data_IF_343942351873
#
_entry.id   IF_343942351873
#
_cell.length_a   1.000
_cell.length_b   1.000
_cell.length_c   1.000
_cell.angle_alpha   90.00
_cell.angle_beta   90.00
_cell.angle_gamma   90.00
#
_symmetry.space_group_name_H-M   'P 1'
#
loop_
_entity.id
_entity.type
_entity.pdbx_description
1 polymer ?
#
# COMPACT_ATOMS: atom_id res chain seq x y z
N UNK A 1 21.82 11.54 14.87
CA UNK A 1 20.98 10.62 14.01
C UNK A 1 21.12 9.05 14.44
N UNK A 2 20.25 8.63 15.63
CA UNK A 2 20.42 7.56 15.70
C UNK A 2 19.71 6.60 14.90
N UNK A 3 20.44 5.59 14.52
CA UNK A 3 19.58 4.46 13.67
C UNK A 3 18.39 3.89 14.27
N UNK A 4 17.20 4.07 13.93
CA UNK A 4 15.89 3.46 14.12
C UNK A 4 16.74 1.99 14.59
N UNK A 5 16.93 1.08 15.89
CA UNK A 5 16.02 0.27 16.17
C UNK A 5 15.30 -0.90 15.55
N UNK A 6 15.02 -0.78 14.41
CA UNK A 6 13.98 -2.18 13.99
C UNK A 6 14.51 -3.32 14.26
N UNK A 7 14.02 -4.38 14.85
CA UNK A 7 14.07 -5.76 15.32
C UNK A 7 14.19 -6.08 13.64
N UNK A 8 15.49 -7.38 14.15
CA UNK A 8 16.35 -7.82 13.09
C UNK A 8 15.11 -8.89 12.06
N UNK A 9 14.09 -7.96 10.99
CA UNK A 9 12.85 -8.47 10.48
C UNK A 9 13.35 -9.46 9.45
N UNK A 10 14.93 -10.53 9.23
CA UNK A 10 15.18 -11.26 8.47
C UNK A 10 14.88 -12.58 9.61
N UNK A 11 15.41 -12.40 11.07
CA UNK A 11 15.07 -13.63 11.88
C UNK A 11 13.68 -13.88 11.80
N UNK A 12 12.89 -12.98 12.29
CA UNK A 12 11.70 -12.90 12.82
C UNK A 12 11.02 -13.97 11.26
N UNK A 13 11.21 -12.99 10.35
CA UNK A 13 10.31 -14.18 9.27
C UNK A 13 11.22 -15.41 8.82
N UNK A 14 12.68 -15.65 9.07
CA UNK A 14 13.06 -16.80 9.12
C UNK A 14 12.36 -17.86 10.00
N UNK A 15 12.08 -17.27 11.29
CA UNK A 15 11.36 -17.95 12.28
C UNK A 15 10.03 -18.44 11.78
N UNK A 16 9.28 -17.40 11.18
CA UNK A 16 8.20 -17.94 11.21
C UNK A 16 8.03 -18.71 9.56
N UNK A 17 8.50 -18.66 9.01
CA UNK A 17 8.35 -19.85 8.03
C UNK A 17 9.03 -20.98 8.38
N UNK A 18 10.19 -21.39 9.30
CA UNK A 18 10.46 -22.73 10.04
C UNK A 18 9.02 -23.05 10.77
N UNK A 19 8.81 -22.44 11.65
CA UNK A 19 7.71 -22.68 12.43
C UNK A 19 6.37 -22.88 11.42
N UNK A 20 5.88 -21.71 10.41
CA UNK A 20 4.89 -22.11 9.45
C UNK A 20 4.55 -23.86 8.95
N UNK A 21 5.78 -24.65 8.44
CA UNK A 21 6.20 -25.21 7.92
C UNK A 21 6.45 -26.27 8.46
N UNK A 22 6.92 -26.23 9.74
CA UNK A 22 6.86 -27.39 10.99
C UNK A 22 5.67 -27.51 11.30
N UNK A 23 4.72 -26.88 11.84
CA UNK A 23 3.56 -26.60 12.08
C UNK A 23 2.44 -27.39 10.82
N UNK A 24 2.73 -26.69 9.69
CA UNK A 24 1.85 -27.50 8.45
C UNK A 24 2.46 -29.12 8.18
N UNK A 25 3.34 -29.24 7.97
CA UNK A 25 3.66 -30.69 8.22
C UNK A 25 3.23 -31.88 9.10
N UNK A 26 3.26 -31.15 10.63
CA UNK A 26 2.52 -32.32 11.60
C UNK A 26 1.03 -32.01 11.68
N UNK A 27 0.23 -31.03 10.45
CA UNK A 27 -1.29 -30.87 10.98
C UNK A 27 -1.34 -31.83 9.86
N UNK A 28 -0.49 -31.74 8.52
CA UNK A 28 -0.91 -32.75 7.28
C UNK A 28 -1.03 -34.12 7.98
N UNK A 29 0.36 -34.77 8.63
CA UNK A 29 0.32 -35.81 9.35
C UNK A 29 -0.96 -36.50 9.80
N UNK A 30 -1.02 -35.51 11.40
CA UNK A 30 -2.39 -35.57 12.08
C UNK A 30 -3.45 -35.81 10.85
N UNK A 31 -3.76 -34.84 10.32
CA UNK A 31 -4.64 -35.07 9.71
C UNK A 31 -5.38 -36.13 8.51
N UNK A 32 -4.01 -36.70 8.17
CA UNK A 32 -4.30 -37.47 7.12
C UNK A 32 -4.22 -39.10 7.73
N UNK A 33 -3.13 -39.12 9.36
CA UNK A 33 -3.82 -40.55 9.96
C UNK A 33 -5.27 -40.24 10.00
N UNK A 34 -5.85 -39.58 10.91
CA UNK A 34 -7.30 -38.78 11.28
C UNK A 34 -8.02 -39.32 9.80
N UNK A 35 -7.86 -39.05 8.77
CA UNK A 35 -8.80 -38.88 7.32
C UNK A 35 -8.62 -40.63 7.21
N UNK A 36 -7.98 -41.46 7.38
CA UNK A 36 -7.43 -42.57 7.18
C UNK A 36 -8.33 -43.52 7.94
N UNK A 37 -7.77 -43.50 9.26
CA UNK A 37 -8.57 -43.76 10.43
C UNK A 37 -10.40 -43.66 10.30
N UNK A 38 -10.85 -42.66 9.83
CA UNK A 38 -11.95 -42.20 9.84
C UNK A 38 -12.77 -42.69 8.52
N UNK A 39 -12.03 -42.89 7.65
CA UNK A 39 -12.58 -43.20 6.25
C UNK A 39 -12.60 -45.06 6.10
N UNK A 40 -11.56 -45.82 7.21
CA UNK A 40 -11.36 -46.84 7.08
C UNK A 40 -11.94 -47.81 8.36
N UNK A 41 -12.86 -47.49 9.08
CA UNK A 41 -13.22 -47.78 10.03
C UNK A 41 -14.55 -48.52 9.90
N UNK A 42 -14.88 -49.53 9.75
CA UNK A 42 -15.74 -50.70 9.99
C UNK A 42 -16.81 -50.76 10.83
N UNK A 43 -16.91 -50.27 11.56
CA UNK A 43 -17.29 -51.02 13.32
C UNK A 43 -18.58 -50.12 13.18
N UNK A 44 -19.53 -50.70 13.92
CA UNK A 44 -20.37 -50.13 14.66
C UNK A 44 -20.66 -49.16 15.65
N UNK A 45 -19.73 -48.93 16.25
CA UNK A 45 -19.44 -48.11 17.47
C UNK A 45 -18.60 -46.84 16.78
N UNK A 46 -18.89 -46.34 16.14
CA UNK A 46 -18.01 -45.43 15.16
C UNK A 46 -16.39 -45.20 15.86
N UNK A 47 -15.58 -44.63 14.81
CA UNK A 47 -14.09 -44.50 14.85
C UNK A 47 -13.86 -43.83 16.27
N UNK A 48 -12.53 -44.47 16.61
CA UNK A 48 -12.13 -43.75 17.72
C UNK A 48 -11.90 -42.11 18.14
N UNK A 49 -12.59 -42.28 19.26
CA UNK A 49 -12.72 -40.51 19.68
C UNK A 49 -11.82 -39.86 19.16
N UNK A 50 -10.40 -40.26 19.39
CA UNK A 50 -8.49 -39.33 18.98
C UNK A 50 -8.60 -39.31 17.42
N UNK A 51 -9.42 -40.18 16.51
CA UNK A 51 -9.25 -40.25 15.15
C UNK A 51 -9.85 -39.00 14.66
N UNK A 52 -11.13 -38.78 15.19
CA UNK A 52 -12.17 -37.54 15.42
C UNK A 52 -11.45 -36.36 15.22
N UNK A 53 -10.73 -36.32 16.65
CA UNK A 53 -9.91 -35.08 16.96
C UNK A 53 -8.69 -34.91 16.25
N UNK A 54 -8.04 -36.25 15.95
CA UNK A 54 -7.13 -35.32 14.76
C UNK A 54 -7.49 -35.41 13.40
N UNK A 55 -8.49 -35.65 12.70
CA UNK A 55 -9.25 -35.48 11.61
C UNK A 55 -9.66 -33.78 11.58
N UNK A 56 -11.05 -33.55 12.60
CA UNK A 56 -11.04 -32.06 12.74
C UNK A 56 -9.85 -31.52 13.20
N UNK A 57 -9.36 -31.63 14.02
CA UNK A 57 -8.45 -30.65 14.50
C UNK A 57 -6.74 -30.40 13.49
N UNK A 58 -6.85 -31.38 12.79
CA UNK A 58 -6.09 -31.02 11.83
C UNK A 58 -5.90 -30.19 10.86
N UNK A 59 -7.43 -30.29 10.80
CA UNK A 59 -7.55 -29.40 9.53
C UNK A 59 -7.01 -27.71 9.82
N UNK A 60 -7.64 -26.80 11.13
CA UNK A 60 -7.38 -25.81 11.80
C UNK A 60 -5.10 -25.33 11.64
N UNK A 61 -5.21 -26.80 12.46
CA UNK A 61 -3.47 -26.31 11.93
C UNK A 61 -2.80 -26.65 10.60
N UNK A 62 -3.50 -26.98 9.88
CA UNK A 62 -3.07 -26.83 8.46
C UNK A 62 -3.44 -25.48 8.33
N UNK A 63 -4.33 -24.49 8.51
CA UNK A 63 -5.04 -23.67 8.28
C UNK A 63 -3.70 -22.09 8.53
N UNK A 64 -3.36 -22.67 10.11
CA UNK A 64 -3.14 -21.96 10.75
C UNK A 64 -1.59 -22.18 10.25
N UNK A 65 -1.02 -22.88 9.60
CA UNK A 65 0.85 -23.12 9.11
C UNK A 65 0.71 -22.59 7.85
N UNK A 66 -0.57 -22.28 6.90
CA UNK A 66 -0.50 -22.08 5.87
C UNK A 66 -0.41 -20.48 5.82
N UNK A 67 -1.58 -20.05 7.08
CA UNK A 67 -1.43 -18.73 7.18
C UNK A 67 -0.37 -18.13 7.31
N UNK A 68 0.42 -18.79 8.47
CA UNK A 68 1.65 -18.42 9.01
C UNK A 68 3.09 -18.33 7.64
N UNK A 69 2.82 -19.13 6.83
CA UNK A 69 3.55 -19.26 5.58
C UNK A 69 3.16 -17.92 4.91
N UNK A 70 2.00 -18.09 4.26
CA UNK A 70 1.77 -17.10 3.17
C UNK A 70 1.74 -15.50 4.12
N UNK A 71 1.74 -15.11 5.93
CA UNK A 71 1.98 -13.85 6.12
C UNK A 71 3.96 -13.89 6.03
N UNK A 72 4.41 -14.96 5.85
CA UNK A 72 6.16 -14.83 5.87
C UNK A 72 6.44 -14.47 4.20
N UNK A 73 5.31 -13.72 3.40
CA UNK A 73 5.91 -13.99 1.58
C UNK A 73 5.55 -12.89 1.77
N UNK A 74 4.33 -12.42 2.18
CA UNK A 74 3.97 -10.90 1.83
C UNK A 74 4.93 -10.13 1.68
N UNK A 75 5.69 -9.73 2.36
CA UNK A 75 6.60 -9.16 1.86
C UNK A 75 7.32 -9.12 0.80
N UNK A 76 7.52 -9.99 -0.21
CA UNK A 76 7.70 -10.19 -1.11
C UNK A 76 7.07 -10.12 -3.01
N UNK A 77 5.75 -10.86 -2.13
CA UNK A 77 4.48 -10.33 -3.26
C UNK A 77 4.03 -8.97 -3.06
N UNK A 78 3.99 -8.14 -2.07
CA UNK A 78 3.79 -6.72 -2.09
C UNK A 78 4.93 -5.82 -3.17
N UNK A 79 6.02 -6.39 -3.28
CA UNK A 79 7.30 -5.80 -4.18
C UNK A 79 6.53 -5.62 -5.54
N UNK A 80 6.67 -7.18 -5.78
CA UNK A 80 6.26 -7.57 -7.03
C UNK A 80 5.23 -7.04 -7.79
N UNK A 81 4.06 -6.86 -6.50
CA UNK A 81 2.67 -6.15 -7.21
C UNK A 81 2.80 -4.97 -7.20
N UNK A 82 3.86 -4.14 -6.50
CA UNK A 82 4.30 -2.54 -6.44
C UNK A 82 4.89 -2.41 -7.54
N UNK A 83 5.66 -2.72 -8.45
CA UNK A 83 6.34 -2.96 -9.37
C UNK A 83 5.43 -3.28 -10.84
N UNK A 84 4.78 -3.91 -10.60
CA UNK A 84 3.80 -3.90 -11.52
C UNK A 84 2.50 -3.15 -11.23
N UNK A 85 1.62 -2.46 -10.16
CA UNK A 85 0.81 -2.13 -10.53
C UNK A 85 1.12 -0.40 -10.89
N UNK A 86 2.17 -0.10 -10.22
CA UNK A 86 3.18 1.39 -10.04
C UNK A 86 3.23 2.37 -11.03
N UNK A 87 3.36 1.97 -12.45
CA UNK A 87 3.06 2.69 -13.17
C UNK A 87 1.79 2.84 -14.10
N UNK A 88 1.11 2.29 -14.00
CA UNK A 88 -0.50 2.44 -13.59
C UNK A 88 -0.60 3.50 -12.89
N UNK A 89 -0.94 3.56 -11.87
CA UNK A 89 -1.05 4.38 -10.32
C UNK A 89 -0.45 5.79 -11.17
N UNK A 90 0.85 5.44 -11.50
CA UNK A 90 1.56 6.89 -12.21
C UNK A 90 0.41 7.08 -13.13
N UNK A 91 0.15 6.52 -14.03
CA UNK A 91 -0.09 7.40 -14.99
C UNK A 91 -1.68 8.00 -14.75
N UNK A 92 -2.72 6.91 -13.93
CA UNK A 92 -4.07 8.12 -13.26
C UNK A 92 -3.40 8.79 -12.30
N UNK A 93 -2.59 9.00 -11.89
CA UNK A 93 -2.26 10.14 -10.91
C UNK A 93 -1.38 11.72 -11.88
N UNK A 94 -1.05 10.89 -13.20
CA UNK A 94 -0.64 12.31 -13.89
C UNK A 94 -1.78 12.84 -14.53
N UNK A 95 -2.98 12.27 -15.15
CA UNK A 95 -4.11 12.53 -15.70
C UNK A 95 -4.93 13.31 -14.62
N UNK A 96 -5.08 12.82 -13.10
CA UNK A 96 -5.30 13.95 -12.23
C UNK A 96 -4.45 14.90 -12.11
N UNK A 97 -3.52 15.30 -12.36
CA UNK A 97 -2.54 15.84 -11.62
C UNK A 97 -1.92 16.90 -12.87
N UNK A 98 -2.50 16.72 -14.41
CA UNK A 98 -1.91 17.47 -15.61
C UNK A 98 -1.72 19.05 -15.47
N UNK A 99 -1.81 19.37 -14.66
CA UNK A 99 -1.91 20.29 -14.36
C UNK A 99 -2.72 21.09 -13.83
N UNK A 100 -4.06 20.94 -14.04
CA UNK A 100 -5.56 22.15 -13.48
C UNK A 100 -5.86 21.70 -12.22
N UNK A 101 -5.29 20.67 -11.66
CA UNK A 101 -5.70 19.91 -10.28
C UNK A 101 -6.72 18.59 -10.03
N UNK A 102 -7.71 18.32 -9.24
CA UNK A 102 -8.84 17.34 -9.17
C UNK A 102 -9.57 19.00 -9.35
N UNK A 103 -10.62 18.63 -9.85
CA UNK A 103 -11.93 19.67 -9.43
C UNK A 103 -11.56 21.12 -10.09
N UNK A 104 -10.35 21.52 -10.37
CA UNK A 104 -9.46 22.96 -10.53
C UNK A 104 -8.68 23.76 -9.38
N UNK A 105 -8.82 22.69 -8.10
CA UNK A 105 -8.10 22.84 -6.98
C UNK A 105 -6.85 22.60 -7.09
N UNK A 106 -5.84 22.81 -7.54
CA UNK A 106 -4.20 22.16 -7.54
C UNK A 106 -3.58 22.74 -8.92
N UNK A 107 -2.40 23.92 -8.40
CA UNK A 107 -2.27 25.35 -9.30
C UNK A 107 -3.33 25.98 -9.99
N UNK A 108 -3.05 27.75 -9.82
CA UNK A 108 -3.49 28.36 -10.78
C UNK A 108 -2.77 28.69 -11.87
N UNK A 109 -3.01 28.67 -13.29
CA UNK A 109 -2.65 28.51 -14.65
C UNK A 109 -1.51 29.76 -14.48
N UNK A 110 -1.18 30.14 -13.41
CA UNK A 110 0.03 31.64 -13.17
C UNK A 110 1.08 30.82 -13.36
N UNK A 111 1.37 29.64 -13.42
CA UNK A 111 3.02 28.80 -13.20
C UNK A 111 2.94 28.51 -15.03
N UNK A 112 1.86 28.67 -16.11
CA UNK A 112 2.28 28.38 -17.47
C UNK A 112 1.30 29.27 -17.90
N UNK A 113 1.70 30.74 -17.54
CA UNK A 113 1.46 31.92 -18.79
C UNK A 113 2.35 31.88 -19.46
N UNK A 114 1.71 31.74 -21.16
CA UNK A 114 2.77 32.00 -22.33
C UNK A 114 3.55 33.32 -21.85
N UNK A 115 4.79 32.61 -22.62
CA UNK A 115 5.95 33.83 -22.36
C UNK A 115 5.92 34.58 -23.28
N UNK A 116 4.67 35.77 -22.18
CA UNK A 116 4.43 36.90 -22.97
C UNK A 116 3.86 38.36 -22.24
N UNK A 117 3.08 37.81 -21.06
CA UNK A 117 2.52 38.31 -19.83
C UNK A 117 2.38 38.62 -18.70
N UNK A 118 3.76 38.11 -18.17
CA UNK A 118 3.45 37.99 -16.89
C UNK A 118 4.16 39.06 -16.50
N UNK A 119 3.21 40.08 -15.40
CA UNK A 119 3.35 41.26 -14.65
C UNK A 119 4.65 41.21 -14.15
N UNK A 120 5.41 42.00 -14.69
CA UNK A 120 7.20 41.68 -14.37
C UNK A 120 7.52 43.16 -12.95
N UNK A 121 6.54 44.30 -13.12
CA UNK A 121 6.78 45.36 -12.30
C UNK A 121 6.55 45.28 -11.27
N UNK A 122 6.19 46.28 -10.26
CA UNK A 122 6.35 46.69 -8.90
C UNK A 122 4.95 46.24 -8.37
N UNK A 123 4.87 45.88 -7.28
CA UNK A 123 3.54 45.99 -6.71
C UNK A 123 2.45 47.38 -6.37
N UNK A 124 1.32 47.51 -6.34
CA UNK A 124 0.60 48.91 -5.92
C UNK A 124 0.65 48.48 -4.48
N UNK A 125 1.06 50.18 -3.96
CA UNK A 125 1.11 50.44 -2.31
C UNK A 125 -0.47 50.72 -2.14
N UNK A 126 -1.57 50.70 -3.23
CA UNK A 126 -2.43 51.01 -2.51
C UNK A 126 -3.47 49.91 -2.62
N UNK A 127 -3.37 49.10 -3.24
CA UNK A 127 -4.06 47.92 -3.61
C UNK A 127 -3.32 46.67 -3.73
N UNK A 128 -2.21 46.45 -3.82
CA UNK A 128 -1.38 44.59 -3.78
C UNK A 128 -1.37 44.80 -5.17
N UNK A 129 -1.89 45.03 -6.21
CA UNK A 129 -2.04 44.40 -7.41
C UNK A 129 -0.50 44.60 -7.96
N UNK A 130 -0.07 43.52 -9.00
CA UNK A 130 1.29 43.49 -9.26
C UNK A 130 1.34 43.63 -11.15
N UNK A 131 1.65 44.60 -10.99
CA UNK A 131 1.67 45.42 -12.42
C UNK A 131 2.63 45.15 -13.14
N UNK A 132 2.13 45.84 -14.92
CA UNK A 132 3.89 45.86 -15.49
C UNK A 132 4.74 46.58 -15.28
N UNK A 133 6.18 46.40 -16.00
CA UNK A 133 7.08 46.54 -15.75
C UNK A 133 7.48 48.16 -16.04
N UNK A 134 6.35 48.54 -16.92
CA UNK A 134 6.57 50.08 -17.70
C UNK A 134 5.29 50.92 -17.41
N UNK A 135 4.59 49.97 -16.34
CA UNK A 135 3.05 50.86 -16.10
C UNK A 135 3.16 51.92 -15.43
N UNK A 136 2.21 52.90 -15.54
CA UNK A 136 2.50 54.15 -15.21
C UNK A 136 1.50 54.27 -13.79
N UNK A 137 -0.19 53.65 -13.95
CA UNK A 137 -0.76 53.54 -13.35
C UNK A 137 -1.17 52.19 -12.97
N UNK A 138 -1.73 51.92 -11.89
CA UNK A 138 -2.33 51.01 -11.48
C UNK A 138 -3.39 50.13 -11.93
N UNK A 139 -3.44 48.89 -13.18
CA UNK A 139 -4.40 48.30 -13.42
C UNK A 139 -6.09 47.82 -12.81
N UNK A 140 -5.40 48.16 -11.60
CA UNK A 140 -6.56 47.52 -10.51
C UNK A 140 -7.39 48.38 -9.94
N UNK A 141 -6.72 50.01 -9.62
CA UNK A 141 -7.28 51.22 -8.92
C UNK A 141 -6.80 52.26 -9.29
N UNK A 142 -6.36 52.29 -10.45
CA UNK A 142 -5.83 53.39 -11.29
C UNK A 142 -4.93 53.86 -10.94
N UNK A 143 -4.11 54.09 -9.51
CA UNK A 143 -3.57 54.92 -8.69
C UNK A 143 -2.18 55.40 -9.61
N UNK A 144 -1.51 56.09 -9.13
CA UNK A 144 0.04 56.48 -10.34
C UNK A 144 0.98 55.28 -9.09
N UNK A 145 1.44 54.73 -9.96
CA UNK A 145 3.12 54.00 -9.29
C UNK A 145 4.20 54.60 -9.70
N UNK A 146 4.05 56.13 -9.85
CA UNK A 146 5.38 57.00 -9.58
C UNK A 146 5.10 57.52 -8.20
#
# INVERSE_FOLDING_TARGET
MTPHGLPDTARTRTALRVGGAVLLLVGVVVFGWGAYTVFTYEGFDGPPGLAILAFLGGLPMIGLGLGALNMSTIGAQSRYVAGETMPTVKQSAAYLTDGEGILGVGRTAGDRAPAGSAAAGPYCRSCGVRNDADARFCDGCGTSLA
#
